data_IF_688756892935
#
_entry.id   IF_688756892935
#
_cell.length_a   1.000
_cell.length_b   1.000
_cell.length_c   1.000
_cell.angle_alpha   90.00
_cell.angle_beta   90.00
_cell.angle_gamma   90.00
#
_symmetry.space_group_name_H-M   'P 1'
#
loop_
_entity.id
_entity.type
_entity.pdbx_description
1 polymer ?
#
# COMPACT_ATOMS: atom_id res chain seq x y z
N UNK A 1 27.90 -3.10 12.27
CA UNK A 1 29.09 -4.57 12.78
C UNK A 1 29.57 -4.54 11.98
N UNK A 2 29.14 -5.46 11.12
CA UNK A 2 29.79 -6.52 10.20
C UNK A 2 31.48 -5.68 9.70
N UNK A 3 31.49 -4.53 8.55
CA UNK A 3 32.03 -3.69 7.98
C UNK A 3 32.90 -3.15 9.68
N UNK A 4 32.43 -2.76 10.75
CA UNK A 4 33.25 -2.08 11.63
C UNK A 4 34.03 -3.40 12.06
N UNK A 5 33.46 -4.50 12.24
CA UNK A 5 34.85 -5.87 12.37
C UNK A 5 36.00 -6.32 11.24
N UNK A 6 35.60 -5.18 10.18
CA UNK A 6 36.36 -5.38 9.01
C UNK A 6 35.95 -7.23 8.19
N UNK A 7 34.90 -7.83 8.12
CA UNK A 7 34.27 -8.74 7.48
C UNK A 7 33.80 -8.22 6.14
N UNK A 8 33.89 -7.05 6.42
CA UNK A 8 33.05 -6.67 4.80
C UNK A 8 33.70 -5.25 4.72
N UNK A 9 34.25 -4.52 2.93
CA UNK A 9 34.66 -3.33 2.67
C UNK A 9 33.93 -2.12 2.83
N UNK A 10 34.33 -1.24 3.69
CA UNK A 10 33.55 -0.09 3.64
C UNK A 10 33.34 0.50 2.38
N UNK A 11 33.84 0.60 1.29
CA UNK A 11 33.90 1.44 0.33
C UNK A 11 32.93 0.69 -0.27
N UNK A 12 32.48 -0.71 -0.53
CA UNK A 12 31.55 -1.37 -0.97
C UNK A 12 30.23 -1.29 0.08
N UNK A 13 30.06 -0.46 0.49
CA UNK A 13 28.64 0.12 1.10
C UNK A 13 28.21 1.78 0.99
N UNK A 14 29.19 1.97 0.18
CA UNK A 14 29.19 3.64 0.26
C UNK A 14 27.47 4.05 -0.67
N UNK A 15 27.31 3.18 -1.64
CA UNK A 15 26.73 3.40 -2.90
C UNK A 15 24.97 2.39 -2.55
N UNK A 16 25.08 1.64 -1.52
CA UNK A 16 24.23 1.08 -1.25
C UNK A 16 23.19 0.92 0.52
N UNK A 17 22.21 1.02 0.27
CA UNK A 17 20.99 0.78 1.23
C UNK A 17 20.47 -0.63 1.52
N UNK A 18 20.54 -1.24 2.57
CA UNK A 18 20.43 -2.51 3.29
C UNK A 18 19.06 -2.40 4.03
N UNK A 19 18.14 -2.77 3.26
CA UNK A 19 17.10 -3.27 4.82
C UNK A 19 16.52 -4.60 4.99
N UNK A 20 16.25 -5.15 5.90
CA UNK A 20 16.09 -6.30 6.28
C UNK A 20 16.08 -6.84 7.79
N UNK A 21 14.92 -7.85 8.04
CA UNK A 21 15.18 -7.85 9.72
C UNK A 21 16.39 -9.50 9.62
N UNK A 22 17.61 -9.34 10.11
CA UNK A 22 18.06 -10.69 10.70
C UNK A 22 18.52 -11.62 11.36
N UNK A 23 17.97 -12.73 11.15
CA UNK A 23 17.59 -13.77 12.21
C UNK A 23 18.80 -14.28 13.04
N UNK A 24 18.73 -15.15 13.71
CA UNK A 24 20.07 -15.68 14.39
C UNK A 24 20.35 -16.77 13.67
N UNK A 25 19.59 -17.57 13.01
CA UNK A 25 20.41 -18.40 12.20
C UNK A 25 21.07 -17.53 11.10
N UNK A 26 20.96 -16.25 10.39
CA UNK A 26 21.52 -15.53 9.32
C UNK A 26 20.06 -15.16 8.11
N UNK A 27 19.59 -16.23 8.74
CA UNK A 27 18.33 -15.53 7.52
C UNK A 27 17.91 -14.35 7.64
N UNK A 28 17.31 -13.66 6.39
CA UNK A 28 16.92 -12.77 6.14
C UNK A 28 15.81 -12.71 6.12
N UNK A 29 14.82 -12.11 6.74
CA UNK A 29 13.63 -12.31 7.35
C UNK A 29 12.54 -10.90 6.44
N UNK A 30 11.13 -11.11 5.68
CA UNK A 30 10.64 -10.10 5.00
C UNK A 30 10.63 -8.40 5.98
N UNK A 31 10.36 -7.91 5.63
CA UNK A 31 10.03 -6.13 6.39
C UNK A 31 9.04 -5.74 5.39
N UNK A 32 8.35 -4.76 6.71
CA UNK A 32 7.44 -4.05 5.95
C UNK A 32 7.42 -2.45 5.40
N UNK A 33 6.58 -1.95 4.16
CA UNK A 33 7.27 -1.08 3.81
C UNK A 33 8.24 -0.72 3.12
N UNK A 34 8.69 -1.96 2.29
CA UNK A 34 9.56 -2.08 1.26
C UNK A 34 9.77 -0.99 -0.54
N UNK A 35 8.65 -0.35 -0.24
CA UNK A 35 7.88 0.40 -1.37
C UNK A 35 8.72 1.68 -0.96
N UNK A 36 8.29 2.42 0.21
CA UNK A 36 8.54 3.20 0.28
C UNK A 36 10.37 3.75 0.15
N UNK A 37 10.91 2.37 0.35
CA UNK A 37 12.38 2.66 0.67
C UNK A 37 12.66 2.56 -0.19
N UNK A 38 12.24 1.78 -1.90
CA UNK A 38 12.67 1.60 -2.82
C UNK A 38 12.97 2.67 -3.25
N UNK A 39 11.76 3.48 -3.35
CA UNK A 39 11.56 5.16 -3.86
C UNK A 39 12.51 5.66 -3.18
N UNK A 40 12.57 5.94 -1.91
CA UNK A 40 13.70 6.48 -1.65
C UNK A 40 14.95 6.17 -2.07
N UNK A 41 15.57 4.69 -1.98
CA UNK A 41 16.63 4.72 -2.20
C UNK A 41 17.25 4.81 -4.07
N UNK A 42 15.65 4.89 -4.92
CA UNK A 42 15.72 5.52 -6.29
C UNK A 42 16.73 6.98 -6.10
N UNK A 43 15.15 7.60 -5.35
CA UNK A 43 15.92 9.46 -5.62
C UNK A 43 16.96 9.22 -4.76
N UNK A 44 17.56 8.35 -3.89
CA UNK A 44 19.52 8.72 -4.04
C UNK A 44 19.98 7.74 -4.80
N UNK A 45 19.69 7.17 -5.95
CA UNK A 45 20.14 7.26 -6.98
C UNK A 45 21.55 5.75 -6.59
N UNK A 46 20.67 4.99 -4.96
CA UNK A 46 21.41 3.93 -4.26
C UNK A 46 20.81 2.58 -4.96
N UNK A 47 22.26 1.18 -4.23
CA UNK A 47 21.56 0.01 -4.96
C UNK A 47 20.33 0.00 -3.79
N UNK A 48 19.67 -0.71 -3.82
CA UNK A 48 18.37 -1.48 -2.46
C UNK A 48 18.58 -2.55 -2.38
N UNK A 49 19.32 -3.61 -1.31
CA UNK A 49 19.61 -5.08 -1.09
C UNK A 49 18.83 -5.26 -0.02
N UNK A 50 17.53 -6.05 -0.07
CA UNK A 50 16.68 -6.62 0.66
C UNK A 50 16.50 -8.03 0.52
N UNK A 51 15.30 -8.36 1.67
CA UNK A 51 14.76 -9.72 1.63
C UNK A 51 14.36 -10.27 0.40
N UNK A 52 14.67 -11.27 -0.07
CA UNK A 52 14.75 -12.09 -1.91
C UNK A 52 12.33 -12.13 -1.80
N UNK A 53 12.08 -12.62 -0.89
CA UNK A 53 10.98 -12.32 -0.66
C UNK A 53 9.99 -10.85 -0.79
N UNK A 54 10.59 -9.79 -0.62
CA UNK A 54 10.56 -8.39 -1.20
C UNK A 54 10.77 -7.61 -2.66
N UNK A 55 11.54 -8.32 -3.03
CA UNK A 55 12.16 -8.14 -4.49
C UNK A 55 11.27 -7.72 -5.66
N UNK A 56 10.39 -8.29 -5.75
CA UNK A 56 9.30 -7.77 -6.69
C UNK A 56 8.44 -6.84 -7.17
N UNK A 57 8.10 -6.53 -5.41
CA UNK A 57 7.21 -5.23 -4.65
C UNK A 57 8.59 -4.20 -4.98
N UNK A 58 9.68 -4.17 -4.18
CA UNK A 58 10.71 -2.88 -4.69
C UNK A 58 11.15 -2.83 -6.11
N UNK A 59 10.65 -3.78 -7.13
CA UNK A 59 11.16 -3.04 -8.72
C UNK A 59 9.95 -2.39 -9.01
N UNK A 60 8.77 -2.29 -8.38
CA UNK A 60 8.17 -1.83 -8.40
C UNK A 60 8.40 -0.25 -8.88
N UNK A 61 9.25 0.71 -8.35
CA UNK A 61 10.01 1.41 -7.86
C UNK A 61 11.13 1.14 -9.31
N UNK A 62 10.82 1.58 -10.44
CA UNK A 62 11.44 1.59 -12.17
C UNK A 62 12.66 2.17 -11.70
N UNK A 63 13.47 1.72 -12.87
CA UNK A 63 14.77 2.30 -12.43
C UNK A 63 15.61 2.13 -11.60
N UNK A 64 15.32 1.15 -10.79
CA UNK A 64 16.24 0.74 -9.04
C UNK A 64 16.57 -0.55 -9.38
N UNK A 65 18.53 -0.07 -9.44
CA UNK A 65 18.65 -1.79 -8.78
C UNK A 65 18.68 -2.31 -7.45
N UNK A 66 18.13 -3.27 -7.92
CA UNK A 66 17.35 -4.48 -6.32
C UNK A 66 18.37 -5.37 -6.34
N UNK A 67 18.77 -5.68 -5.38
CA UNK A 67 19.30 -6.86 -4.75
C UNK A 67 18.98 -7.99 -4.22
N UNK A 68 18.25 -8.85 -4.19
CA UNK A 68 17.52 -9.84 -3.45
C UNK A 68 18.41 -10.93 -2.74
N UNK A 69 18.34 -11.08 -1.48
CA UNK A 69 18.92 -12.00 -0.71
C UNK A 69 18.09 -12.52 0.82
N UNK A 70 18.62 -14.07 0.73
CA UNK A 70 17.71 -14.84 1.53
C UNK A 70 18.41 -14.86 2.84
N UNK A 71 19.98 -14.78 2.80
CA UNK A 71 20.84 -15.16 3.45
C UNK A 71 22.21 -14.21 4.39
N UNK A 72 22.63 -14.14 5.38
CA UNK A 72 23.46 -12.87 5.07
C UNK A 72 25.07 -13.38 5.08
N UNK A 73 25.30 -14.19 4.59
CA UNK A 73 26.55 -15.20 4.18
C UNK A 73 26.35 -14.86 2.60
N UNK A 74 25.24 -14.39 1.50
CA UNK A 74 25.64 -14.54 0.26
C UNK A 74 25.52 -12.66 0.44
N UNK A 75 25.66 -12.21 1.40
CA UNK A 75 25.32 -10.37 1.08
C UNK A 75 26.87 -10.69 1.83
N UNK A 76 27.82 -11.36 2.83
CA UNK A 76 29.00 -11.17 2.94
C UNK A 76 30.29 -11.64 1.50
N UNK A 77 29.53 -12.43 0.76
CA UNK A 77 30.13 -13.01 -0.04
C UNK A 77 30.05 -12.22 -1.86
N UNK A 78 28.73 -11.34 -1.41
CA UNK A 78 28.76 -10.09 -2.90
C UNK A 78 29.45 -9.15 -2.11
N UNK A 79 29.70 -8.59 -1.06
CA UNK A 79 30.38 -7.74 -0.73
C UNK A 79 32.25 -7.76 -1.23
N UNK A 80 32.27 -9.30 -0.64
CA UNK A 80 34.31 -9.49 -0.85
C UNK A 80 34.55 -10.04 -2.15
N UNK A 81 33.35 -9.77 -2.89
CA UNK A 81 33.62 -10.16 -4.50
C UNK A 81 34.05 -12.10 -4.57
N UNK A 82 33.55 -12.59 -3.99
CA UNK A 82 33.79 -14.35 -3.78
C UNK A 82 32.29 -14.59 -4.68
N UNK A 83 31.20 -14.06 -4.82
CA UNK A 83 29.70 -14.26 -5.50
C UNK A 83 29.45 -13.38 -5.87
N UNK A 84 29.20 -12.81 -7.11
CA UNK A 84 28.16 -11.97 -7.28
C UNK A 84 26.99 -11.81 -7.71
N UNK A 85 26.09 -11.43 -7.00
CA UNK A 85 24.21 -11.38 -7.33
C UNK A 85 24.31 -10.28 -7.96
N UNK A 86 23.62 -11.08 -9.54
CA UNK A 86 22.87 -10.12 -10.01
C UNK A 86 22.03 -9.17 -9.70
N UNK A 87 21.40 -7.99 -9.94
CA UNK A 87 20.04 -7.21 -9.59
C UNK A 87 18.66 -8.41 -9.78
N UNK A 88 17.85 -8.43 -9.20
CA UNK A 88 17.06 -8.82 -9.01
C UNK A 88 16.20 -8.39 -10.51
N UNK A 89 15.29 -9.67 -11.55
CA UNK A 89 14.88 -9.00 -12.66
C UNK A 89 13.21 -9.36 -12.14
N UNK A 90 12.34 -7.87 -12.16
CA UNK A 90 10.74 -8.45 -11.83
C UNK A 90 10.24 -9.56 -12.81
N UNK A 91 9.63 -10.36 -12.21
CA UNK A 91 8.80 -11.20 -12.86
C UNK A 91 7.27 -10.50 -13.93
N UNK A 92 7.17 -9.59 -13.31
CA UNK A 92 5.94 -9.07 -14.10
C UNK A 92 4.23 -9.15 -13.09
N UNK A 93 4.67 -10.01 -11.97
CA UNK A 93 3.65 -10.71 -11.47
C UNK A 93 2.46 -9.70 -10.89
N UNK A 94 3.26 -8.84 -10.24
CA UNK A 94 2.63 -7.53 -9.19
C UNK A 94 1.54 -6.63 -10.61
N UNK A 95 2.16 -6.79 -11.49
CA UNK A 95 1.39 -6.22 -13.06
C UNK A 95 0.27 -6.35 -13.10
N UNK A 96 -0.50 -7.47 -12.58
CA UNK A 96 -1.89 -8.29 -12.97
C UNK A 96 -2.81 -7.74 -11.60
N UNK A 97 -3.96 -6.73 -12.37
CA UNK A 97 -4.44 -6.04 -11.46
C UNK A 97 -5.42 -7.01 -11.28
N UNK A 98 -6.11 -7.07 -10.01
CA UNK A 98 -7.26 -7.70 -9.77
C UNK A 98 -8.76 -7.76 -10.71
N UNK A 99 -9.58 -8.25 -11.34
CA UNK A 99 -10.58 -7.88 -11.85
C UNK A 99 -11.33 -7.29 -10.62
N UNK A 100 -12.32 -6.09 -10.58
CA UNK A 100 -13.22 -5.78 -9.88
C UNK A 100 -14.57 -6.47 -9.73
N UNK A 101 -15.33 -6.43 -8.86
CA UNK A 101 -16.89 -7.12 -9.37
C UNK A 101 -17.50 -5.52 -9.96
N UNK A 102 -18.23 -6.45 -11.27
CA UNK A 102 -19.07 -5.68 -12.33
C UNK A 102 -20.44 -5.00 -11.59
N UNK A 103 -20.72 -4.07 -12.10
CA UNK A 103 -21.85 -3.50 -11.81
C UNK A 103 -23.16 -3.88 -12.80
N UNK A 104 -22.77 -5.21 -13.84
CA UNK A 104 -23.39 -5.19 -14.65
C UNK A 104 -24.31 -6.28 -14.16
N UNK A 105 -23.44 -7.36 -12.87
CA UNK A 105 -24.10 -8.27 -12.28
C UNK A 105 -25.22 -7.90 -11.17
N UNK A 106 -25.41 -6.61 -10.92
CA UNK A 106 -26.35 -5.89 -9.97
C UNK A 106 -27.64 -6.17 -10.65
N UNK A 107 -28.97 -6.89 -9.78
CA UNK A 107 -29.98 -6.52 -10.94
C UNK A 107 -30.81 -5.61 -10.61
N UNK A 108 -31.40 -4.72 -11.16
CA UNK A 108 -32.45 -3.85 -11.06
C UNK A 108 -31.45 -2.38 -10.45
N UNK A 109 -32.13 -1.66 -9.94
CA UNK A 109 -31.45 -0.55 -9.11
C UNK A 109 -30.69 0.50 -9.86
N UNK A 110 -31.65 0.79 -11.59
CA UNK A 110 -31.20 1.70 -12.39
C UNK A 110 -30.58 3.03 -12.12
N UNK A 111 -31.37 3.47 -10.66
CA UNK A 111 -31.25 4.70 -10.34
C UNK A 111 -29.76 5.01 -9.53
N UNK A 112 -29.38 3.82 -8.72
CA UNK A 112 -28.77 4.27 -7.79
C UNK A 112 -27.48 3.48 -8.57
N UNK A 113 -27.22 2.55 -9.58
CA UNK A 113 -26.25 2.40 -10.56
C UNK A 113 -26.10 3.69 -11.47
N UNK A 114 -27.04 4.37 -11.65
CA UNK A 114 -26.76 5.97 -12.48
C UNK A 114 -25.68 6.71 -11.72
N UNK A 115 -26.39 6.76 -10.46
CA UNK A 115 -25.82 7.36 -9.25
C UNK A 115 -24.32 7.06 -9.26
N UNK A 116 -24.39 5.83 -9.54
CA UNK A 116 -22.70 5.69 -9.10
C UNK A 116 -22.20 5.56 -10.19
N UNK A 117 -22.05 5.25 -11.70
CA UNK A 117 -21.20 5.74 -12.29
C UNK A 117 -21.42 7.38 -12.94
N UNK A 118 -22.26 8.28 -12.47
CA UNK A 118 -22.30 9.89 -12.25
C UNK A 118 -21.34 10.15 -11.16
N UNK A 119 -21.18 9.24 -9.84
CA UNK A 119 -19.81 9.67 -8.78
C UNK A 119 -18.80 9.20 -9.37
N UNK A 120 -18.70 8.15 -9.44
CA UNK A 120 -17.13 7.60 -10.37
C UNK A 120 -16.68 8.81 -11.09
N UNK A 121 -17.60 8.98 -12.12
CA UNK A 121 -16.96 9.61 -13.56
C UNK A 121 -16.32 11.23 -12.68
N UNK A 122 -16.92 12.00 -11.82
CA UNK A 122 -16.83 13.36 -11.10
C UNK A 122 -16.06 13.36 -10.23
N UNK A 123 -16.12 12.06 -9.45
CA UNK A 123 -14.95 12.14 -8.25
C UNK A 123 -15.87 12.44 -6.69
N UNK A 124 -17.40 12.24 -6.90
CA UNK A 124 -18.17 12.90 -5.86
C UNK A 124 -18.53 12.16 -5.08
N UNK A 125 -18.84 12.52 -3.59
CA UNK A 125 -19.52 11.50 -2.75
C UNK A 125 -20.29 11.64 -2.97
N UNK A 126 -20.94 9.92 -2.01
CA UNK A 126 -22.10 9.07 -2.31
C UNK A 126 -23.03 8.99 -1.27
N UNK A 127 -24.07 9.34 -1.00
CA UNK A 127 -25.26 9.09 0.22
C UNK A 127 -26.02 7.58 -0.62
N UNK A 128 -26.24 6.95 0.22
CA UNK A 128 -26.86 5.84 -0.21
C UNK A 128 -28.26 5.90 1.07
N UNK A 129 -29.33 6.25 0.78
CA UNK A 129 -30.67 5.88 1.67
C UNK A 129 -31.12 5.15 1.41
N UNK A 130 -32.04 4.35 2.50
CA UNK A 130 -32.55 2.92 1.77
C UNK A 130 -32.80 2.36 3.24
N UNK A 131 -34.01 1.09 3.25
CA UNK A 131 -33.91 0.40 4.46
C UNK A 131 -32.79 -0.80 4.19
N UNK A 132 -32.36 -1.54 5.67
CA UNK A 132 -31.12 -2.68 5.39
C UNK A 132 -31.70 -3.44 5.14
N UNK A 133 -30.51 -4.20 4.30
CA UNK A 133 -30.56 -5.76 3.18
C UNK A 133 -30.64 -4.73 1.52
N UNK A 134 -30.64 -3.63 1.18
CA UNK A 134 -31.06 -3.26 -0.18
C UNK A 134 -29.87 -3.49 -1.40
N UNK A 135 -29.08 -4.31 -0.54
CA UNK A 135 -27.70 -4.22 -1.45
C UNK A 135 -26.70 -2.59 -1.28
N UNK A 136 -26.50 -1.75 -0.83
CA UNK A 136 -25.87 -0.64 -0.39
C UNK A 136 -24.51 -1.05 -0.52
N UNK A 137 -23.74 -1.96 0.44
CA UNK A 137 -22.38 -2.48 0.39
C UNK A 137 -22.44 -3.08 -0.95
N UNK A 138 -23.10 -3.99 -1.80
CA UNK A 138 -23.06 -4.35 -2.92
C UNK A 138 -22.75 -3.91 -3.99
N UNK A 139 -23.63 -2.62 -4.29
CA UNK A 139 -23.39 -1.71 -5.16
C UNK A 139 -21.91 -0.95 -4.78
N UNK A 140 -21.55 0.16 -3.35
CA UNK A 140 -20.76 0.31 -3.14
C UNK A 140 -19.29 -0.11 -3.44
N UNK A 141 -19.17 -1.47 -3.30
CA UNK A 141 -17.84 -2.78 -3.47
C UNK A 141 -17.60 -2.26 -5.04
N UNK A 142 -19.01 -1.91 -5.93
CA UNK A 142 -18.43 -1.71 -7.55
C UNK A 142 -17.54 -1.02 -7.39
N UNK A 143 -17.88 0.15 -7.09
CA UNK A 143 -17.09 1.44 -7.77
C UNK A 143 -15.81 1.37 -7.81
N UNK A 144 -14.72 0.99 -6.96
CA UNK A 144 -13.65 0.98 -7.56
C UNK A 144 -13.43 0.44 -8.91
N UNK A 145 -14.22 -0.40 -9.27
CA UNK A 145 -13.80 -0.19 -10.75
C UNK A 145 -14.29 0.44 -11.81
N UNK A 146 -15.30 1.41 -11.40
CA UNK A 146 -15.85 2.30 -12.01
C UNK A 146 -15.21 3.56 -11.90
N UNK A 147 -14.10 3.85 -11.52
CA UNK A 147 -13.57 4.86 -11.48
C UNK A 147 -12.39 5.37 -12.28
N UNK A 148 -11.73 6.08 -12.74
CA UNK A 148 -10.83 6.41 -13.61
C UNK A 148 -9.50 5.51 -13.58
N UNK A 149 -8.76 4.91 -14.49
CA UNK A 149 -7.70 4.36 -14.20
C UNK A 149 -6.58 4.90 -12.90
N UNK A 150 -6.03 4.91 -12.12
CA UNK A 150 -4.66 5.61 -11.77
C UNK A 150 -3.71 5.60 -12.59
N UNK A 151 -2.91 6.68 -12.81
CA UNK A 151 -1.68 6.79 -13.53
C UNK A 151 -0.62 6.16 -12.29
N UNK A 152 0.55 6.36 -12.64
CA UNK A 152 1.72 5.87 -12.26
C UNK A 152 2.02 5.69 -11.11
N UNK A 153 1.98 7.61 -10.30
CA UNK A 153 2.16 7.98 -9.85
C UNK A 153 1.54 7.72 -8.56
N UNK A 154 -0.14 7.65 -9.25
CA UNK A 154 -1.18 7.53 -7.69
C UNK A 154 -1.25 5.67 -7.45
N UNK A 155 -0.78 4.93 -8.28
CA UNK A 155 -0.82 3.58 -8.62
C UNK A 155 0.33 3.24 -7.55
N UNK A 156 1.45 3.85 -7.11
CA UNK A 156 2.89 3.51 -6.74
C UNK A 156 2.36 4.81 -4.99
N UNK A 157 1.57 4.78 -4.97
CA UNK A 157 1.52 5.97 -3.57
C UNK A 157 0.11 5.15 -2.80
N UNK A 158 -0.44 4.59 -3.60
CA UNK A 158 -1.61 3.12 -3.04
C UNK A 158 -0.69 2.18 -2.53
N UNK A 159 -0.09 1.58 -3.49
CA UNK A 159 1.22 0.66 -3.22
C UNK A 159 2.32 1.23 -2.17
N UNK A 160 2.53 2.05 -1.72
CA UNK A 160 3.35 2.38 -1.00
C UNK A 160 2.61 2.41 0.58
N UNK A 161 1.67 3.15 0.56
CA UNK A 161 0.47 2.38 1.58
C UNK A 161 0.37 0.98 1.79
N UNK A 162 -0.05 0.80 1.17
CA UNK A 162 -0.23 -0.74 1.59
C UNK A 162 0.94 -1.66 1.79
N UNK A 163 2.02 -1.31 1.17
CA UNK A 163 3.45 -2.09 1.76
C UNK A 163 4.22 -1.80 3.46
N UNK A 164 3.32 -0.66 4.05
CA UNK A 164 3.83 -0.10 5.12
C UNK A 164 2.32 -0.41 6.16
N UNK A 165 1.09 -0.98 5.50
CA UNK A 165 0.25 -1.79 6.89
C UNK A 165 0.28 -2.87 6.71
N UNK A 166 0.95 -3.54 5.82
CA UNK A 166 1.05 -5.23 5.45
C UNK A 166 2.21 -5.82 5.60
N UNK A 167 2.80 -7.01 6.50
CA UNK A 167 3.41 -7.49 6.52
C UNK A 167 3.95 -8.84 5.41
N UNK A 168 2.85 -8.85 4.51
CA UNK A 168 1.93 -9.59 3.52
C UNK A 168 2.51 -8.71 2.15
N UNK A 169 3.36 -9.15 1.63
CA UNK A 169 3.85 -8.44 -0.19
C UNK A 169 2.57 -8.30 -0.72
N UNK A 170 2.76 -7.48 -1.66
CA UNK A 170 1.45 -6.88 -2.71
C UNK A 170 1.52 -8.33 -3.26
N UNK A 171 0.38 -8.59 -3.59
CA UNK A 171 0.02 -9.87 -4.61
C UNK A 171 -0.29 -9.59 -5.84
N UNK A 172 -0.76 -8.16 -6.70
CA UNK A 172 -1.29 -7.32 -7.62
C UNK A 172 -1.47 -5.71 -7.37
N UNK A 173 -1.42 -4.96 -8.48
CA UNK A 173 -0.44 -3.61 -9.18
C UNK A 173 -1.03 -3.54 -10.40
N UNK A 174 -1.75 -2.29 -10.88
CA UNK A 174 -2.35 -1.22 -9.87
C UNK A 174 -3.46 -1.88 -9.41
N UNK A 175 -3.42 -1.92 -7.94
CA UNK A 175 -5.47 -2.07 -7.24
C UNK A 175 -5.78 -0.71 -6.30
N UNK A 176 -7.24 -0.24 -6.97
CA UNK A 176 -7.35 0.97 -6.12
C UNK A 176 -8.44 -0.29 -4.82
N UNK A 177 -8.23 0.64 -3.44
CA UNK A 177 -8.19 0.05 -2.29
C UNK A 177 -10.24 0.39 -2.50
N UNK A 178 -10.86 -0.90 -1.60
CA UNK A 178 -11.86 -0.52 -1.35
C UNK A 178 -12.01 -0.80 0.49
N UNK A 179 -12.31 0.28 1.62
CA UNK A 179 -12.24 0.12 2.54
C UNK A 179 -13.48 0.56 3.16
N UNK A 180 -13.99 -0.62 4.07
CA UNK A 180 -15.17 -0.74 4.72
C UNK A 180 -14.76 -0.73 6.07
N UNK A 181 -15.17 0.03 6.93
CA UNK A 181 -14.50 -0.03 8.40
C UNK A 181 -15.98 -0.40 9.14
N UNK A 182 -15.95 -0.87 10.28
CA UNK A 182 -16.98 -0.97 11.15
C UNK A 182 -16.90 0.19 11.41
N UNK A 183 -18.55 0.09 11.83
CA UNK A 183 -19.59 1.59 12.56
C UNK A 183 -18.48 1.76 14.44
N UNK A 184 -18.22 0.56 15.17
CA UNK A 184 -17.54 0.26 16.43
C UNK A 184 -15.31 0.54 16.12
N UNK A 185 -14.74 1.02 15.08
CA UNK A 185 -14.51 1.77 14.84
C UNK A 185 -13.42 3.24 15.43
N UNK A 186 -12.17 2.89 16.13
CA UNK A 186 -11.95 4.22 16.85
C UNK A 186 -11.22 5.00 16.25
N UNK A 187 -11.84 6.34 16.39
CA UNK A 187 -10.85 7.51 16.21
C UNK A 187 -9.35 7.03 15.28
N UNK A 188 -8.33 6.59 16.55
CA UNK A 188 -7.16 6.33 15.66
C UNK A 188 -7.34 5.21 14.56
N UNK A 189 -7.99 4.00 14.26
CA UNK A 189 -8.05 3.42 13.35
C UNK A 189 -9.10 3.45 12.21
N UNK A 190 -9.77 4.80 12.23
CA UNK A 190 -10.22 5.35 10.81
C UNK A 190 -9.18 6.43 10.45
N UNK A 191 -8.51 7.08 11.34
CA UNK A 191 -7.38 8.47 10.74
C UNK A 191 -5.88 7.85 10.98
N UNK A 192 -5.65 6.71 11.42
CA UNK A 192 -4.53 6.58 11.66
C UNK A 192 -3.90 6.88 13.26
N UNK A 193 -2.53 6.45 13.78
CA UNK A 193 -2.09 6.59 15.19
C UNK A 193 -1.50 5.43 15.69
N UNK A 194 -1.38 5.71 17.17
CA UNK A 194 -0.91 4.73 17.96
C UNK A 194 0.55 4.96 18.38
N UNK A 195 1.45 4.09 19.30
CA UNK A 195 2.55 4.10 19.35
C UNK A 195 3.30 4.03 18.24
N UNK A 196 3.17 3.59 17.11
CA UNK A 196 4.41 3.30 16.19
C UNK A 196 2.94 3.59 14.97
N UNK A 197 3.21 4.86 14.37
CA UNK A 197 2.19 5.47 13.50
C UNK A 197 1.42 4.17 12.44
N UNK A 198 0.66 3.77 12.27
CA UNK A 198 -0.14 3.13 11.53
C UNK A 198 -0.96 3.69 10.48
N UNK A 199 -1.15 3.51 9.32
CA UNK A 199 -2.24 4.37 8.57
C UNK A 199 -3.42 3.44 9.16
N UNK A 200 -4.61 4.75 8.81
CA UNK A 200 -5.53 4.42 9.58
C UNK A 200 -6.79 4.44 8.14
N UNK A 201 -7.81 3.88 8.59
CA UNK A 201 -8.64 3.36 7.19
C UNK A 201 -8.91 4.51 5.94
N UNK A 202 -8.59 5.87 6.46
CA UNK A 202 -9.07 6.63 5.86
C UNK A 202 -8.13 6.72 4.23
N UNK A 203 -6.65 6.41 4.98
CA UNK A 203 -4.98 6.68 4.51
C UNK A 203 -5.20 5.26 3.71
N UNK A 204 -5.76 4.00 4.25
CA UNK A 204 -5.77 3.26 3.30
C UNK A 204 -6.72 3.12 2.16
N UNK A 205 -7.71 4.19 2.23
CA UNK A 205 -8.48 4.12 1.14
C UNK A 205 -8.16 5.22 0.06
N UNK A 206 -6.60 6.00 0.30
CA UNK A 206 -6.25 6.13 -0.89
C UNK A 206 -6.50 6.19 -2.26
N UNK A 207 -6.93 7.48 -2.73
CA UNK A 207 -7.30 7.28 -4.39
C UNK A 207 -8.41 5.43 -4.44
N UNK A 208 -8.64 5.60 -3.53
CA UNK A 208 -9.85 4.63 -3.82
C UNK A 208 -11.64 4.87 -3.12
N UNK A 209 -11.88 3.93 -2.21
CA UNK A 209 -13.26 4.27 -1.89
C UNK A 209 -13.13 3.82 -0.15
N UNK A 210 -13.85 4.66 0.18
CA UNK A 210 -14.12 4.31 1.60
C UNK A 210 -15.40 4.33 2.10
N UNK A 211 -16.25 3.47 2.45
CA UNK A 211 -17.81 2.95 2.71
C UNK A 211 -18.23 2.43 3.92
N UNK A 212 -18.83 3.84 4.15
CA UNK A 212 -19.17 3.69 5.92
C UNK A 212 -20.69 3.54 5.86
N UNK A 213 -20.69 1.85 6.14
CA UNK A 213 -22.21 1.88 5.88
C UNK A 213 -22.53 2.15 7.89
N UNK A 214 -24.18 2.03 7.75
CA UNK A 214 -24.87 2.62 9.09
C UNK A 214 -23.97 4.15 9.76
N UNK A 215 -23.68 4.89 8.76
CA UNK A 215 -23.04 6.36 9.47
C UNK A 215 -23.63 6.30 10.44
N UNK A 216 -25.07 7.12 10.64
CA UNK A 216 -25.56 7.26 12.16
C UNK A 216 -24.95 6.93 13.31
N UNK A 217 -24.69 5.35 13.32
CA UNK A 217 -23.73 4.34 14.20
C UNK A 217 -22.83 4.73 14.28
N UNK A 218 -21.78 5.31 13.80
CA UNK A 218 -20.66 5.78 14.29
C UNK A 218 -20.59 7.13 15.21
N UNK A 219 -20.01 7.05 15.76
CA UNK A 219 -19.24 7.95 17.48
C UNK A 219 -19.12 9.47 16.82
N UNK A 220 -20.09 10.33 17.06
CA UNK A 220 -20.07 12.02 16.35
C UNK A 220 -18.58 12.32 16.80
N UNK A 221 -17.44 11.95 17.51
CA UNK A 221 -16.10 12.52 17.31
C UNK A 221 -15.51 11.69 16.35
N UNK A 222 -15.98 10.76 15.55
CA UNK A 222 -15.41 10.25 14.78
C UNK A 222 -15.76 10.33 13.03
N UNK A 223 -16.75 10.75 13.69
CA UNK A 223 -17.80 11.65 12.73
C UNK A 223 -16.74 13.30 12.07
N UNK A 224 -16.63 13.79 12.89
CA UNK A 224 -16.23 14.68 13.25
C UNK A 224 -14.87 15.17 13.06
N UNK A 225 -13.96 14.35 12.94
CA UNK A 225 -12.15 13.69 12.29
C UNK A 225 -12.33 14.06 11.05
N UNK A 226 -13.62 12.96 10.78
CA UNK A 226 -13.52 12.57 8.76
C UNK A 226 -14.21 14.01 8.24
N UNK A 227 -14.44 14.71 8.70
CA UNK A 227 -15.61 16.32 8.01
C UNK A 227 -14.04 16.80 7.44
N UNK A 228 -13.00 17.17 7.59
CA UNK A 228 -11.78 17.71 7.06
C UNK A 228 -11.20 17.22 6.07
N UNK A 229 -11.18 15.91 6.14
CA UNK A 229 -11.02 14.88 4.95
C UNK A 229 -12.21 14.95 3.93
N UNK A 230 -13.43 14.88 3.62
CA UNK A 230 -14.47 14.94 3.35
C UNK A 230 -14.69 16.48 2.64
N UNK A 231 -14.18 17.56 3.30
CA UNK A 231 -14.34 19.06 3.00
C UNK A 231 -12.81 18.97 1.66
N UNK A 232 -11.52 18.53 2.12
CA UNK A 232 -10.90 18.90 1.43
C UNK A 232 -10.37 17.84 0.62
N UNK A 233 -10.90 16.38 0.57
CA UNK A 233 -9.90 15.29 -0.17
C UNK A 233 -8.71 14.74 -0.04
N UNK A 234 -8.26 15.87 1.23
CA UNK A 234 -6.73 15.07 1.42
C UNK A 234 -6.95 14.73 3.07
N UNK A 235 -5.99 14.25 3.37
CA UNK A 235 -5.56 13.87 4.86
C UNK A 235 -3.96 14.35 5.35
N UNK A 236 -4.34 15.31 5.71
CA UNK A 236 -2.57 15.79 6.47
C UNK A 236 -2.18 14.59 7.89
N UNK A 237 -1.76 13.89 8.09
CA UNK A 237 -1.21 13.45 9.25
C UNK A 237 -0.53 14.45 9.97
N UNK A 238 -1.51 14.52 11.20
CA UNK A 238 -1.42 15.11 12.29
C UNK A 238 -0.11 14.81 13.32
N UNK A 239 0.96 15.44 12.91
CA UNK A 239 2.31 15.46 13.56
C UNK A 239 2.01 15.96 14.84
N UNK A 240 2.31 15.21 16.00
CA UNK A 240 2.01 16.25 17.51
C UNK A 240 3.98 15.68 17.85
#
# INVERSE_FOLDING_TARGET
MLAASGQVPLVALQDVECLGELALSGAIRPIQGVLPAALAARAAERTLIIPAVNAEEACLASGLRVIAVNHLLELVAHFNGRTVIAPYQSSGLLHQPKPYPDLSEVQGQTAAKRALVIAAAGAHNLLFSGPPGTGKTLLASRLPGLLPPLDEHEALEVAAIQSVASQVPLTSWPQRPFRQPHHSASGPALVGGGSRPQPGEITLAHHGVLFLDELPEFDRRVLEVLREPLENGRCYPHTS
#
